data_IF_375494956128
#
_entry.id   IF_375494956128
#
_cell.length_a   1.000
_cell.length_b   1.000
_cell.length_c   1.000
_cell.angle_alpha   90.00
_cell.angle_beta   90.00
_cell.angle_gamma   90.00
#
_symmetry.space_group_name_H-M   'P 1'
#
loop_
_entity.id
_entity.type
_entity.pdbx_description
1 polymer ?
#
# COMPACT_ATOMS: atom_id res chain seq x y z
N UNK A 1 -19.35 37.15 19.48
CA UNK A 1 -19.11 35.92 20.54
C UNK A 1 -17.87 35.64 19.25
N UNK A 2 -17.00 34.57 20.06
CA UNK A 2 -15.52 33.91 20.18
C UNK A 2 -16.05 32.51 20.28
N UNK A 3 -16.42 31.77 18.87
CA UNK A 3 -16.64 30.29 18.92
C UNK A 3 -15.36 30.00 18.69
N UNK A 4 -15.53 28.32 19.08
CA UNK A 4 -14.38 27.55 19.30
C UNK A 4 -14.42 26.85 17.74
N UNK A 5 -12.91 26.52 16.85
CA UNK A 5 -13.22 25.62 16.11
C UNK A 5 -13.63 24.55 16.38
N UNK A 6 -14.84 23.98 14.95
CA UNK A 6 -14.64 22.57 15.57
C UNK A 6 -14.12 21.73 14.24
N UNK A 7 -13.37 20.94 14.55
CA UNK A 7 -12.47 20.22 13.29
C UNK A 7 -13.32 18.61 13.44
N UNK A 8 -13.13 17.92 12.42
CA UNK A 8 -13.23 16.32 12.62
C UNK A 8 -12.28 15.59 11.34
N UNK A 9 -11.27 14.54 11.60
CA UNK A 9 -10.47 13.97 10.47
C UNK A 9 -11.82 13.19 9.80
N UNK A 10 -11.60 13.12 8.64
CA UNK A 10 -12.40 11.84 7.63
C UNK A 10 -11.45 10.36 7.38
N UNK A 11 -10.65 10.96 6.78
CA UNK A 11 -9.66 9.80 6.63
C UNK A 11 -8.01 10.15 6.58
N UNK A 12 -7.21 9.37 6.65
CA UNK A 12 -7.56 8.23 7.16
C UNK A 12 -8.00 8.14 8.34
N UNK A 13 -8.89 6.90 8.81
CA UNK A 13 -9.63 6.75 10.46
C UNK A 13 -9.50 5.28 10.78
N UNK A 14 -8.86 4.53 10.10
CA UNK A 14 -8.59 3.34 10.95
C UNK A 14 -8.97 2.11 9.99
N UNK A 15 -7.31 1.27 10.20
CA UNK A 15 -7.50 -0.09 9.64
C UNK A 15 -7.16 -0.48 7.91
N UNK A 16 -6.52 1.16 7.38
CA UNK A 16 -5.97 0.91 6.18
C UNK A 16 -4.47 0.74 6.28
N UNK A 17 -4.21 -0.11 5.20
CA UNK A 17 -2.57 -0.03 4.89
C UNK A 17 -2.05 0.60 3.76
N UNK A 18 -1.26 1.59 4.07
CA UNK A 18 -0.74 3.05 3.52
C UNK A 18 0.49 1.84 2.89
N UNK A 19 0.90 1.73 1.52
CA UNK A 19 2.61 1.60 1.35
C UNK A 19 3.14 3.27 1.76
N UNK A 20 5.10 2.46 1.95
CA UNK A 20 5.44 3.94 1.96
C UNK A 20 6.36 4.22 1.18
N UNK A 21 6.42 5.01 1.27
CA UNK A 21 6.72 6.17 0.08
C UNK A 21 5.59 6.68 -0.98
N UNK A 22 4.44 5.94 -1.19
CA UNK A 22 3.13 6.42 -1.73
C UNK A 22 2.57 7.83 -0.99
N UNK A 23 1.75 8.25 -1.82
CA UNK A 23 0.97 8.89 -1.73
C UNK A 23 -0.48 9.36 -1.78
N UNK A 24 -1.21 9.52 -0.71
CA UNK A 24 -2.34 9.64 -0.23
C UNK A 24 -2.60 11.09 0.82
N UNK A 25 -4.36 10.90 0.25
CA UNK A 25 -4.66 12.55 0.24
C UNK A 25 -5.39 12.01 2.51
N UNK A 26 -4.90 13.16 2.78
CA UNK A 26 -5.94 13.02 3.98
C UNK A 26 -7.29 14.33 4.13
N UNK A 27 -8.28 13.54 4.35
CA UNK A 27 -8.95 14.37 4.64
C UNK A 27 -9.89 15.04 5.85
N UNK A 28 -10.72 15.67 5.98
CA UNK A 28 -11.01 16.39 7.06
C UNK A 28 -12.29 17.56 7.08
N UNK A 29 -13.26 17.92 8.03
CA UNK A 29 -14.00 19.15 8.11
C UNK A 29 -13.41 19.73 8.96
N UNK A 30 -13.17 21.05 8.61
CA UNK A 30 -13.31 22.24 9.59
C UNK A 30 -14.09 23.06 9.83
N UNK A 31 -14.98 24.04 10.76
CA UNK A 31 -15.79 24.69 10.69
C UNK A 31 -14.93 26.32 11.79
N UNK A 32 -15.10 27.11 11.33
CA UNK A 32 -15.02 28.59 12.52
C UNK A 32 -15.11 29.66 11.38
N UNK A 33 -15.75 30.59 12.02
CA UNK A 33 -15.48 31.85 11.45
C UNK A 33 -14.60 32.97 11.39
N UNK A 34 -13.85 32.64 11.97
CA UNK A 34 -12.37 33.92 12.09
C UNK A 34 -11.44 33.07 12.12
N UNK A 35 -11.10 31.84 10.76
CA UNK A 35 -10.03 31.12 10.52
C UNK A 35 -8.97 32.37 9.74
N UNK A 36 -7.76 31.72 9.32
CA UNK A 36 -6.98 32.75 8.97
C UNK A 36 -6.68 31.31 7.38
N UNK A 37 -5.85 32.16 6.82
CA UNK A 37 -5.48 31.79 5.27
C UNK A 37 -5.00 29.86 5.54
N UNK A 38 -4.23 29.89 6.55
CA UNK A 38 -3.70 28.78 6.78
C UNK A 38 -4.39 27.87 8.10
N UNK A 39 -5.58 27.57 8.36
CA UNK A 39 -5.67 27.31 10.10
C UNK A 39 -5.62 26.24 10.41
N UNK A 40 -5.36 24.92 9.44
CA UNK A 40 -4.71 23.51 9.67
C UNK A 40 -3.38 23.02 9.87
N UNK A 41 -3.15 22.11 10.74
CA UNK A 41 -1.86 21.43 11.33
C UNK A 41 -2.15 20.00 11.01
N UNK A 42 -1.20 19.53 10.92
CA UNK A 42 -1.72 17.61 10.33
C UNK A 42 -0.07 17.12 11.33
N UNK A 43 -0.14 16.37 11.66
CA UNK A 43 1.00 15.27 12.37
C UNK A 43 0.29 14.16 12.20
N UNK A 44 1.52 12.63 12.12
CA UNK A 44 1.26 11.51 12.64
C UNK A 44 1.85 11.00 13.82
N UNK A 45 1.47 10.02 14.35
CA UNK A 45 1.38 9.45 15.26
C UNK A 45 1.95 8.10 14.84
N UNK A 46 2.78 7.29 15.21
CA UNK A 46 4.00 5.60 15.43
C UNK A 46 3.23 5.15 16.59
N UNK A 47 3.01 5.44 17.62
CA UNK A 47 2.54 5.29 18.70
C UNK A 47 1.05 4.81 19.14
N UNK A 48 -0.22 4.81 18.55
CA UNK A 48 -0.98 4.49 18.67
C UNK A 48 -1.83 5.85 18.95
N UNK A 49 -1.37 7.10 18.98
CA UNK A 49 -2.00 8.23 18.96
C UNK A 49 -1.70 9.08 20.74
N UNK A 50 -0.76 8.06 21.31
CA UNK A 50 -0.51 8.73 22.24
C UNK A 50 0.47 9.72 22.34
N UNK A 51 1.67 10.08 21.35
CA UNK A 51 1.88 11.21 20.70
C UNK A 51 1.97 11.26 19.11
N UNK A 52 1.68 12.65 18.84
CA UNK A 52 1.71 13.32 17.36
C UNK A 52 3.34 13.99 17.26
N UNK A 53 4.43 13.20 16.92
CA UNK A 53 6.39 13.93 17.19
C UNK A 53 5.77 13.80 16.03
N UNK A 54 5.43 13.58 14.92
CA UNK A 54 5.60 13.07 13.13
C UNK A 54 4.74 14.38 12.61
N UNK A 55 5.74 15.31 12.36
CA UNK A 55 5.03 16.76 11.49
C UNK A 55 4.63 15.91 9.87
N UNK A 56 3.62 16.05 9.33
CA UNK A 56 2.85 16.26 8.11
C UNK A 56 3.02 17.69 7.37
N UNK A 57 2.38 18.93 8.19
CA UNK A 57 2.26 20.11 7.83
C UNK A 57 2.14 21.38 9.19
N UNK A 58 2.96 22.31 9.05
CA UNK A 58 2.59 22.71 10.38
C UNK A 58 1.39 24.24 9.82
N UNK A 59 0.72 23.96 8.60
CA UNK A 59 0.13 25.13 7.85
C UNK A 59 -0.36 24.77 6.94
N UNK A 60 -1.93 24.36 6.76
CA UNK A 60 -2.59 24.35 4.99
C UNK A 60 -3.66 24.89 5.08
N UNK A 61 -4.16 25.39 3.69
CA UNK A 61 -5.50 25.97 3.71
C UNK A 61 -6.72 25.15 4.39
N UNK A 62 -7.69 25.52 4.87
CA UNK A 62 -8.87 24.43 5.25
C UNK A 62 -10.01 24.33 3.96
N UNK A 63 -9.27 23.28 2.92
CA UNK A 63 -9.90 23.02 1.77
C UNK A 63 -10.66 21.64 2.01
N UNK A 64 -10.29 21.32 3.04
CA UNK A 64 -10.44 19.65 3.67
C UNK A 64 -9.81 18.28 2.92
N UNK A 65 -8.66 19.01 2.52
CA UNK A 65 -7.24 18.06 2.03
C UNK A 65 -6.52 18.08 1.93
N UNK A 66 -5.39 17.20 1.84
CA UNK A 66 -3.77 17.18 2.01
C UNK A 66 -3.54 16.27 1.65
N UNK A 67 -2.77 16.20 0.31
CA UNK A 67 -1.36 15.20 0.10
C UNK A 67 -0.30 15.02 0.53
N UNK A 68 -0.36 13.61 1.33
CA UNK A 68 0.91 13.31 2.03
C UNK A 68 1.51 12.14 1.91
N UNK A 69 2.79 12.38 1.20
CA UNK A 69 3.44 11.61 0.88
C UNK A 69 4.09 10.80 2.40
N UNK A 70 3.56 9.45 2.60
CA UNK A 70 4.18 8.12 3.31
C UNK A 70 5.16 7.93 3.61
N UNK A 71 5.94 8.28 4.67
CA UNK A 71 7.35 7.90 5.07
C UNK A 71 7.65 6.34 4.95
N UNK A 72 8.45 5.98 4.36
CA UNK A 72 9.31 4.62 4.32
C UNK A 72 9.51 3.55 5.03
N UNK A 73 8.61 3.99 6.12
CA UNK A 73 8.98 3.15 7.56
C UNK A 73 7.92 2.33 7.87
N UNK A 74 8.04 0.98 8.04
CA UNK A 74 6.94 0.02 8.85
C UNK A 74 6.49 0.65 10.19
N UNK A 75 5.43 0.51 10.15
CA UNK A 75 4.07 0.69 11.53
C UNK A 75 3.21 0.28 11.56
N UNK A 76 2.33 -0.40 12.73
CA UNK A 76 1.24 -0.97 12.67
C UNK A 76 0.93 0.00 13.76
N UNK A 77 0.51 0.70 14.53
CA UNK A 77 0.01 1.44 14.95
C UNK A 77 0.28 3.00 15.03
N UNK A 78 -0.07 3.59 13.50
CA UNK A 78 -0.43 4.39 13.01
C UNK A 78 -1.31 4.90 12.94
N UNK A 79 -1.43 6.67 13.51
CA UNK A 79 -3.02 7.90 13.55
C UNK A 79 -2.30 9.08 13.11
N UNK A 80 -3.27 9.50 12.53
CA UNK A 80 -3.55 11.32 12.07
C UNK A 80 -4.08 12.14 12.89
N UNK A 81 -3.53 13.10 13.67
CA UNK A 81 -4.36 14.11 14.17
C UNK A 81 -4.30 15.25 13.09
N UNK A 82 -5.34 15.99 12.73
CA UNK A 82 -5.56 17.25 12.47
C UNK A 82 -5.55 18.38 13.59
N UNK A 83 -5.48 19.21 13.75
CA UNK A 83 -5.43 20.86 14.48
C UNK A 83 -6.03 21.73 13.82
N UNK A 84 -7.46 22.46 13.88
CA UNK A 84 -7.31 23.60 13.46
C UNK A 84 -7.34 25.18 14.61
N UNK A 85 -6.90 26.20 14.15
CA UNK A 85 -6.57 27.20 14.64
C UNK A 85 -7.06 28.62 14.40
N UNK A 86 -8.07 28.94 15.32
CA UNK A 86 -8.37 30.41 14.74
C UNK A 86 -7.70 31.83 15.04
N UNK A 87 -7.92 32.73 14.81
CA UNK A 87 -6.91 34.01 14.37
C UNK A 87 -7.00 34.72 15.99
N UNK A 88 -7.40 33.88 16.96
CA UNK A 88 -7.16 34.32 18.49
C UNK A 88 -6.69 33.70 19.08
N UNK A 89 -6.24 32.18 18.44
CA UNK A 89 -5.35 31.22 19.01
C UNK A 89 -5.84 29.99 19.85
N UNK A 90 -7.77 30.58 19.78
CA UNK A 90 -8.07 28.79 19.92
C UNK A 90 -7.93 27.89 19.38
N UNK A 91 -7.78 26.96 19.34
CA UNK A 91 -7.48 25.26 18.82
C UNK A 91 -8.97 24.16 19.18
N UNK A 92 -8.92 23.46 17.88
CA UNK A 92 -9.24 22.23 17.93
C UNK A 92 -8.75 20.87 17.53
N UNK A 93 -8.75 19.90 18.47
CA UNK A 93 -8.32 18.87 17.21
C UNK A 93 -8.42 17.80 17.33
N UNK A 94 -9.01 16.93 16.49
CA UNK A 94 -9.42 15.41 16.38
C UNK A 94 -8.64 14.43 15.42
N UNK A 95 -8.74 13.46 15.50
CA UNK A 95 -7.62 12.65 15.17
C UNK A 95 -8.37 10.94 14.83
N UNK A 96 -7.83 10.08 13.72
CA UNK A 96 -8.09 8.88 13.43
C UNK A 96 -8.66 8.27 14.76
N UNK A 97 -9.93 7.37 14.44
CA UNK A 97 -10.71 6.51 15.42
C UNK A 97 -9.95 5.31 15.81
N UNK A 98 -8.89 4.56 14.64
CA UNK A 98 -8.42 3.57 14.80
C UNK A 98 -7.47 3.82 14.40
N UNK A 99 -6.30 2.58 14.62
CA UNK A 99 -4.81 2.64 14.05
C UNK A 99 -5.18 1.74 12.64
N UNK A 100 -4.01 2.64 11.71
CA UNK A 100 -3.82 1.69 10.44
C UNK A 100 -2.01 1.68 10.39
N UNK A 101 -1.89 0.71 9.00
CA UNK A 101 -0.42 0.70 8.94
C UNK A 101 -0.01 1.02 7.94
N UNK A 102 1.45 1.44 7.72
CA UNK A 102 2.42 1.50 6.99
C UNK A 102 2.96 -0.16 6.60
N UNK A 103 2.98 -0.22 5.41
CA UNK A 103 3.59 -1.22 4.74
C UNK A 103 5.23 -0.50 3.80
N UNK A 104 5.88 -1.20 4.47
CA UNK A 104 7.20 -0.70 3.32
C UNK A 104 7.87 -1.93 2.99
N UNK A 105 7.80 -3.38 3.41
CA UNK A 105 8.17 -4.19 3.39
C UNK A 105 7.99 -4.86 2.03
N UNK A 106 8.74 -5.32 1.13
CA UNK A 106 8.62 -6.32 -0.11
C UNK A 106 8.38 -7.74 -0.32
N UNK A 107 7.24 -7.99 -0.63
CA UNK A 107 6.74 -9.20 -0.72
C UNK A 107 7.89 -10.49 -0.98
N UNK A 108 8.24 -11.52 -0.48
CA UNK A 108 9.25 -12.64 -0.64
C UNK A 108 8.04 -13.65 -1.51
N UNK A 109 8.98 -14.18 -2.45
CA UNK A 109 8.36 -15.29 -3.39
C UNK A 109 9.89 -15.82 -4.12
N UNK A 110 9.28 -17.60 -4.12
CA UNK A 110 10.28 -18.36 -4.87
C UNK A 110 9.15 -19.24 -5.45
N UNK A 111 9.91 -19.41 -6.99
CA UNK A 111 9.12 -20.52 -7.34
C UNK A 111 9.76 -22.10 -6.82
N UNK A 112 9.22 -22.67 -6.81
CA UNK A 112 8.97 -24.36 -6.34
C UNK A 112 9.03 -25.36 -7.69
N UNK A 113 7.61 -25.16 -8.48
CA UNK A 113 8.16 -26.23 -9.88
C UNK A 113 7.60 -25.07 -11.09
N UNK A 114 8.44 -25.07 -12.47
CA UNK A 114 9.62 -25.73 -12.57
C UNK A 114 10.48 -25.09 -12.13
N UNK A 115 11.83 -26.30 -11.31
CA UNK A 115 13.05 -25.82 -10.53
C UNK A 115 14.24 -25.92 -11.48
N UNK A 116 13.94 -27.23 -12.56
CA UNK A 116 15.14 -27.74 -13.09
C UNK A 116 14.96 -29.09 -13.12
N UNK A 117 15.21 -29.78 -14.75
CA UNK A 117 14.99 -30.77 -15.00
C UNK A 117 13.49 -31.51 -15.63
N UNK A 118 13.02 -30.86 -15.63
CA UNK A 118 11.28 -30.90 -15.81
C UNK A 118 11.46 -31.29 -17.16
N UNK A 119 10.64 -32.20 -17.62
CA UNK A 119 10.00 -32.53 -19.28
C UNK A 119 8.46 -32.04 -18.78
N UNK A 120 8.53 -30.65 -19.51
CA UNK A 120 7.31 -30.03 -19.46
C UNK A 120 6.87 -30.33 -21.42
N UNK A 121 5.91 -31.19 -21.56
CA UNK A 121 5.17 -31.68 -22.83
C UNK A 121 4.42 -30.63 -23.36
N UNK A 122 5.08 -30.11 -24.72
CA UNK A 122 4.20 -28.79 -25.23
C UNK A 122 2.56 -29.32 -25.64
N UNK A 123 1.90 -28.35 -25.48
CA UNK A 123 -0.21 -28.61 -25.65
C UNK A 123 -0.34 -29.52 -24.41
N UNK A 124 0.42 -29.88 -23.52
CA UNK A 124 -0.57 -30.37 -22.13
C UNK A 124 -0.32 -29.49 -21.65
N UNK A 125 -0.54 -29.92 -20.24
CA UNK A 125 -0.36 -28.87 -18.38
C UNK A 125 0.31 -29.16 -18.12
N UNK A 126 0.76 -28.38 -17.01
CA UNK A 126 2.08 -28.27 -15.89
C UNK A 126 1.16 -27.69 -15.01
N UNK A 127 1.55 -28.22 -13.85
CA UNK A 127 1.15 -26.82 -12.50
C UNK A 127 2.66 -26.33 -11.95
N UNK A 128 2.28 -25.34 -12.07
CA UNK A 128 3.54 -24.14 -11.97
C UNK A 128 3.32 -24.40 -10.07
N UNK A 129 4.39 -24.41 -9.56
CA UNK A 129 4.36 -24.55 -7.68
C UNK A 129 5.01 -23.01 -7.17
N UNK A 130 4.59 -22.54 -6.38
CA UNK A 130 5.71 -21.27 -5.62
C UNK A 130 5.31 -21.63 -4.08
N UNK A 131 6.16 -20.46 -3.63
CA UNK A 131 6.05 -19.88 -2.39
C UNK A 131 5.84 -18.29 -2.27
N UNK A 132 4.95 -17.28 -1.63
CA UNK A 132 5.32 -16.27 -1.47
C UNK A 132 4.76 -15.48 -0.42
N UNK A 133 4.95 -14.88 0.42
CA UNK A 133 4.84 -14.25 2.27
C UNK A 133 5.11 -12.73 1.76
N UNK A 134 3.81 -12.31 2.40
CA UNK A 134 3.65 -10.60 2.77
C UNK A 134 2.36 -10.45 3.77
N UNK A 135 2.47 -9.50 4.65
CA UNK A 135 1.18 -9.26 5.49
C UNK A 135 0.01 -8.49 4.73
N UNK A 136 0.86 -7.86 3.67
CA UNK A 136 -0.95 -7.11 3.35
C UNK A 136 -0.81 -7.18 1.75
N UNK A 137 -0.55 -8.68 1.30
CA UNK A 137 -0.90 -8.82 -0.47
C UNK A 137 -2.78 -8.52 -0.62
N UNK A 138 -2.36 -7.98 -1.68
CA UNK A 138 -3.85 -7.54 -2.33
C UNK A 138 -4.87 -9.31 -2.88
N UNK A 139 -5.44 -9.14 -3.17
CA UNK A 139 -6.08 -10.44 -3.71
C UNK A 139 -5.66 -11.51 -4.48
N UNK A 140 -5.09 -11.05 -5.16
CA UNK A 140 -4.16 -12.03 -6.54
C UNK A 140 -2.96 -11.30 -6.59
N UNK A 141 -2.54 -11.70 -5.63
CA UNK A 141 -0.95 -10.85 -5.72
C UNK A 141 0.14 -11.48 -7.06
N UNK A 142 0.24 -12.47 -7.23
CA UNK A 142 0.63 -13.32 -8.14
C UNK A 142 0.30 -13.13 -9.56
N UNK A 143 1.66 -13.25 -10.36
CA UNK A 143 2.10 -12.99 -11.61
C UNK A 143 2.98 -13.95 -12.50
N UNK A 144 2.72 -14.47 -13.39
CA UNK A 144 3.58 -15.93 -14.25
C UNK A 144 3.70 -14.99 -15.19
N UNK A 145 4.90 -15.79 -15.73
CA UNK A 145 5.65 -15.54 -16.99
C UNK A 145 6.66 -16.81 -17.26
N UNK A 146 6.73 -16.51 -18.86
CA UNK A 146 7.72 -17.73 -19.20
C UNK A 146 8.96 -16.96 -20.35
N UNK A 147 9.91 -17.69 -20.47
CA UNK A 147 11.18 -17.03 -21.30
C UNK A 147 10.97 -18.27 -21.83
N UNK A 148 11.76 -18.21 -23.69
CA UNK A 148 12.12 -19.71 -24.41
C UNK A 148 13.48 -18.98 -24.79
N UNK A 149 13.91 -17.98 -24.04
CA UNK A 149 15.58 -17.58 -24.62
C UNK A 149 16.62 -17.38 -23.27
N UNK A 150 15.76 -18.24 -22.63
CA UNK A 150 17.24 -19.09 -20.91
C UNK A 150 17.65 -18.11 -19.88
N UNK A 151 15.53 -17.33 -19.91
CA UNK A 151 16.00 -16.09 -18.80
C UNK A 151 16.11 -14.25 -19.28
N UNK A 152 16.61 -14.50 -20.68
CA UNK A 152 17.21 -13.04 -21.25
C UNK A 152 15.96 -12.46 -21.37
N UNK A 153 14.81 -12.61 -21.23
CA UNK A 153 13.62 -12.25 -21.51
C UNK A 153 12.51 -12.40 -20.93
N UNK A 154 11.24 -11.86 -20.55
CA UNK A 154 10.27 -13.09 -20.37
C UNK A 154 9.33 -12.29 -20.84
N UNK A 155 9.07 -12.38 -22.57
CA UNK A 155 7.83 -11.60 -23.39
C UNK A 155 6.50 -12.20 -22.86
N UNK A 156 6.40 -13.52 -22.65
CA UNK A 156 5.26 -14.11 -22.31
C UNK A 156 4.57 -14.56 -21.50
N UNK A 157 3.61 -14.24 -21.10
CA UNK A 157 2.36 -14.29 -19.67
C UNK A 157 1.46 -15.40 -19.36
N UNK A 158 1.54 -16.11 -18.77
CA UNK A 158 0.71 -17.25 -18.62
C UNK A 158 -0.62 -16.52 -17.52
N UNK A 159 -0.50 -15.84 -16.55
CA UNK A 159 -1.44 -15.28 -15.89
C UNK A 159 -0.84 -13.29 -15.68
N UNK A 160 -1.36 -12.89 -15.52
CA UNK A 160 -0.91 -11.23 -14.76
C UNK A 160 -1.72 -11.25 -13.59
N UNK A 161 -2.29 -11.99 -13.15
CA UNK A 161 -2.54 -12.27 -11.30
C UNK A 161 -3.59 -13.82 -11.17
N UNK A 162 -2.98 -14.38 -9.96
CA UNK A 162 -3.91 -15.18 -9.30
C UNK A 162 -3.38 -14.98 -7.70
N UNK A 163 -4.45 -15.81 -7.40
CA UNK A 163 -4.14 -16.03 -5.86
C UNK A 163 -3.31 -16.42 -5.34
N UNK A 164 -2.66 -16.14 -4.40
CA UNK A 164 -1.36 -16.88 -3.92
C UNK A 164 -1.79 -18.37 -3.05
N UNK A 165 -2.24 -19.27 -3.71
CA UNK A 165 -2.52 -20.23 -3.11
C UNK A 165 -1.70 -21.89 -3.39
N UNK A 166 -0.46 -21.03 -4.02
CA UNK A 166 0.46 -22.01 -4.26
C UNK A 166 0.83 -22.56 -5.26
N UNK A 167 -0.43 -22.81 -6.02
CA UNK A 167 -0.35 -23.30 -7.76
C UNK A 167 -0.84 -22.42 -8.51
N UNK A 168 -0.73 -22.92 -10.33
CA UNK A 168 -1.30 -22.47 -11.37
C UNK A 168 -1.32 -23.48 -12.29
N UNK A 169 -2.25 -23.87 -12.81
CA UNK A 169 -2.44 -24.65 -13.66
C UNK A 169 -2.32 -24.22 -15.12
N UNK A 170 -0.91 -24.32 -15.73
CA UNK A 170 -0.21 -23.73 -16.99
C UNK A 170 -0.78 -24.96 -18.28
N UNK A 171 -1.37 -23.98 -19.18
CA UNK A 171 -1.46 -24.57 -20.09
C UNK A 171 -0.02 -24.52 -20.96
N UNK A 172 1.02 -25.08 -21.84
CA UNK A 172 2.35 -25.34 -22.13
C UNK A 172 1.90 -25.11 -23.76
N UNK A 173 2.15 -24.34 -23.95
CA UNK A 173 2.60 -23.74 -25.33
C UNK A 173 3.01 -24.74 -26.71
N UNK A 174 2.40 -25.49 -27.44
CA UNK A 174 2.94 -26.08 -28.30
C UNK A 174 4.16 -25.92 -29.02
N UNK A 175 5.38 -25.64 -28.40
CA UNK A 175 6.61 -25.38 -28.62
C UNK A 175 7.76 -27.04 -27.61
N UNK A 176 8.80 -26.74 -28.80
CA UNK A 176 10.11 -27.87 -28.64
C UNK A 176 11.05 -26.60 -27.82
N UNK A 177 11.10 -26.66 -26.83
CA UNK A 177 12.66 -26.14 -26.73
C UNK A 177 12.87 -26.01 -25.69
N UNK A 178 14.56 -26.36 -24.85
CA UNK A 178 15.36 -26.66 -24.11
C UNK A 178 15.78 -25.51 -23.03
N UNK A 179 14.89 -24.25 -23.60
CA UNK A 179 15.28 -23.12 -22.78
C UNK A 179 14.27 -22.26 -22.00
N UNK A 180 13.34 -23.09 -22.02
CA UNK A 180 12.22 -22.73 -21.05
C UNK A 180 12.44 -22.11 -19.52
N UNK A 181 11.48 -21.23 -19.10
CA UNK A 181 11.96 -20.73 -17.74
C UNK A 181 10.59 -20.01 -17.30
N UNK A 182 10.53 -20.42 -16.19
CA UNK A 182 9.11 -19.50 -15.52
C UNK A 182 9.62 -18.65 -14.79
N UNK A 183 9.01 -17.83 -14.88
CA UNK A 183 9.47 -16.95 -13.06
C UNK A 183 7.87 -16.20 -12.75
N UNK A 184 8.03 -16.49 -11.46
CA UNK A 184 6.96 -15.95 -10.44
C UNK A 184 7.20 -14.74 -9.63
N UNK A 185 6.45 -13.41 -9.82
CA UNK A 185 6.54 -12.23 -9.43
C UNK A 185 5.40 -12.23 -7.85
N UNK A 186 5.34 -11.45 -7.17
CA UNK A 186 4.96 -10.99 -6.28
C UNK A 186 4.50 -9.61 -6.01
N UNK A 187 3.24 -9.70 -5.68
CA UNK A 187 3.50 -7.95 -5.64
C UNK A 187 2.14 -7.33 -4.71
#
# INVERSE_FOLDING_TARGET
>A
MITLPVVTLIAPNGGEVLRGGGTYTITWTATDIHFGTTPIALAYSTDGGTTFSNTITTATENDGSYVWTVPGTESTNVQIQVAATDLAGNSDTDASDANFSLDNTAPTVALTAPNGGELLRGGGTFTITWTASDAHFGAQPIALHYSTDGCATFPYTITTATENDGSYVWSVPALESTTVRVRVTAT
#
